data_IF_825621873481
#
_entry.id   IF_825621873481
#
_cell.length_a   1.000
_cell.length_b   1.000
_cell.length_c   1.000
_cell.angle_alpha   90.00
_cell.angle_beta   90.00
_cell.angle_gamma   90.00
#
_symmetry.space_group_name_H-M   'P 1'
#
loop_
_entity.id
_entity.type
_entity.pdbx_description
1 polymer ?
#
# COMPACT_ATOMS: atom_id res chain seq x y z
N UNK A 1 -3.58 -20.30 0.19
CA UNK A 1 -2.62 -19.74 -0.53
C UNK A 1 -1.37 -19.56 1.07
N UNK A 2 -0.36 -19.86 0.36
CA UNK A 2 1.01 -20.10 1.55
C UNK A 2 1.23 -18.36 1.20
N UNK A 3 1.20 -17.88 2.48
CA UNK A 3 1.87 -16.50 2.55
C UNK A 3 3.06 -16.49 3.14
N UNK A 4 3.86 -17.57 2.66
CA UNK A 4 5.40 -17.74 2.60
C UNK A 4 6.18 -16.40 2.06
N UNK A 5 5.82 -15.89 1.12
CA UNK A 5 6.63 -14.86 0.18
C UNK A 5 6.62 -13.86 1.47
N UNK A 6 5.84 -13.44 2.11
CA UNK A 6 5.80 -12.30 3.42
C UNK A 6 6.71 -12.86 4.46
N UNK A 7 7.33 -13.96 4.43
CA UNK A 7 8.05 -14.47 5.62
C UNK A 7 9.85 -14.85 5.58
N UNK A 8 10.66 -14.03 6.14
CA UNK A 8 12.02 -14.32 6.02
C UNK A 8 12.27 -15.01 6.92
N UNK A 9 12.81 -15.98 6.58
CA UNK A 9 13.62 -17.16 7.74
C UNK A 9 14.58 -16.46 8.66
N UNK A 10 15.57 -15.54 8.60
CA UNK A 10 16.60 -15.50 9.14
C UNK A 10 17.01 -13.87 9.02
N UNK A 11 16.72 -13.26 8.52
CA UNK A 11 16.43 -11.36 8.19
C UNK A 11 15.43 -10.70 7.97
N UNK A 12 14.85 -9.49 8.37
CA UNK A 12 13.92 -8.96 8.02
C UNK A 12 13.57 -8.31 6.34
N UNK A 13 12.47 -8.99 5.95
CA UNK A 13 12.27 -8.43 4.93
C UNK A 13 12.38 -6.90 4.66
N UNK A 14 13.16 -6.59 3.73
CA UNK A 14 12.99 -4.54 2.83
C UNK A 14 12.04 -4.29 1.77
N UNK A 15 11.14 -3.51 2.03
CA UNK A 15 10.11 -2.75 2.25
C UNK A 15 10.48 -1.33 1.14
N UNK A 16 10.14 -0.80 -0.20
CA UNK A 16 10.66 -0.06 -0.31
C UNK A 16 9.14 1.39 0.00
N UNK A 17 9.23 1.89 0.76
CA UNK A 17 7.97 2.52 0.91
C UNK A 17 7.56 3.74 0.00
N UNK A 18 6.62 3.54 -1.02
CA UNK A 18 6.06 4.21 -1.88
C UNK A 18 7.28 4.29 -2.94
N UNK A 19 7.87 3.05 -3.13
CA UNK A 19 9.37 2.69 -3.81
C UNK A 19 10.38 3.31 -3.29
N UNK A 20 11.47 3.40 -3.71
CA UNK A 20 12.57 3.79 -3.66
C UNK A 20 12.57 5.73 -3.00
N UNK A 21 11.85 5.90 -2.33
CA UNK A 21 10.99 7.18 -2.20
C UNK A 21 12.19 8.06 -1.98
N UNK A 22 12.75 8.12 -1.29
CA UNK A 22 14.31 8.45 -0.70
C UNK A 22 15.11 8.96 -1.96
N UNK A 23 15.07 9.02 -3.30
CA UNK A 23 16.15 8.32 -4.43
C UNK A 23 14.75 9.15 -5.58
N UNK A 24 13.50 8.84 -5.68
CA UNK A 24 12.98 8.85 -7.19
C UNK A 24 11.55 9.48 -6.33
N UNK A 25 10.71 9.96 -7.07
CA UNK A 25 9.55 10.90 -7.54
C UNK A 25 8.36 9.57 -6.36
N UNK A 26 8.38 9.52 -5.29
CA UNK A 26 7.39 8.67 -4.48
C UNK A 26 6.05 8.07 -5.51
N UNK A 27 5.92 7.00 -5.19
CA UNK A 27 4.64 6.17 -5.68
C UNK A 27 4.65 6.52 -7.24
N UNK A 28 5.67 6.65 -7.86
CA UNK A 28 5.89 6.68 -9.37
C UNK A 28 6.39 5.45 -10.17
N UNK A 29 6.58 4.90 -11.41
CA UNK A 29 7.02 4.42 -11.87
C UNK A 29 8.27 4.02 -11.34
N UNK A 30 9.31 5.35 -11.86
CA UNK A 30 10.25 5.27 -11.72
C UNK A 30 11.28 4.72 -9.92
N UNK A 31 10.30 5.47 -9.28
CA UNK A 31 10.52 5.03 -7.64
C UNK A 31 10.98 3.43 -7.54
N UNK A 32 9.55 2.61 -8.11
CA UNK A 32 9.35 1.32 -8.34
C UNK A 32 10.59 0.65 -9.05
N UNK A 33 11.13 1.09 -10.27
CA UNK A 33 11.82 0.66 -11.17
C UNK A 33 13.47 0.26 -10.27
N UNK A 34 13.26 1.80 -9.35
CA UNK A 34 14.57 1.80 -8.58
C UNK A 34 14.84 1.11 -7.58
N UNK A 35 13.49 0.26 -6.59
CA UNK A 35 13.45 -0.37 -5.82
C UNK A 35 13.88 -1.85 -6.18
N UNK A 36 13.44 -2.21 -7.32
CA UNK A 36 14.46 -3.37 -8.33
C UNK A 36 15.56 -3.42 -8.60
N UNK A 37 15.90 -2.13 -8.77
CA UNK A 37 17.57 -2.17 -8.98
C UNK A 37 17.95 -1.85 -7.43
N UNK A 38 17.84 -2.03 -6.67
CA UNK A 38 18.44 -1.85 -5.38
C UNK A 38 18.51 -3.09 -4.15
N UNK A 39 17.55 -4.31 -5.32
CA UNK A 39 17.29 -5.78 -4.50
C UNK A 39 16.38 -5.27 -3.21
N UNK A 40 15.10 -4.68 -3.54
CA UNK A 40 14.04 -4.60 -2.44
C UNK A 40 13.30 -5.81 -2.41
N UNK A 41 12.74 -6.31 -1.17
CA UNK A 41 11.97 -7.71 -1.33
C UNK A 41 10.69 -7.35 -1.84
N UNK A 42 9.97 -6.14 -1.72
CA UNK A 42 8.77 -5.46 -1.65
C UNK A 42 8.71 -4.52 -1.94
N UNK A 43 8.00 -3.44 -3.11
CA UNK A 43 7.13 -2.26 -2.56
C UNK A 43 5.90 -1.87 -1.77
N UNK A 44 5.56 -1.02 -1.25
CA UNK A 44 4.71 -0.41 -0.45
C UNK A 44 4.51 0.75 -1.61
N UNK A 45 2.77 0.94 -1.49
CA UNK A 45 2.20 2.09 -2.26
C UNK A 45 0.71 2.17 -1.58
N UNK A 46 0.66 3.50 -2.22
CA UNK A 46 -1.20 3.74 -1.77
C UNK A 46 -1.94 4.29 -3.03
N UNK A 47 -2.92 3.57 -2.79
CA UNK A 47 -4.33 3.08 -3.88
C UNK A 47 -5.42 4.38 -2.88
N UNK A 48 -5.97 4.98 -4.34
CA UNK A 48 -7.04 6.12 -4.16
C UNK A 48 -8.01 5.61 -5.80
N UNK A 49 -9.14 6.64 -5.29
CA UNK A 49 -10.16 6.52 -7.08
C UNK A 49 -10.06 7.76 -7.44
N UNK A 50 -9.78 7.97 -8.99
CA UNK A 50 -9.93 9.25 -9.33
C UNK A 50 -12.17 9.06 -9.92
N UNK A 51 -12.35 10.13 -10.50
CA UNK A 51 -13.84 10.41 -10.62
C UNK A 51 -14.17 9.55 -11.85
N UNK A 52 -13.59 8.72 -12.55
CA UNK A 52 -13.84 8.15 -13.19
C UNK A 52 -13.28 6.72 -12.85
N UNK A 53 -13.33 6.50 -11.79
CA UNK A 53 -12.94 5.26 -11.12
C UNK A 53 -11.71 4.37 -11.61
N UNK A 54 -10.89 4.81 -11.74
CA UNK A 54 -9.49 4.56 -12.23
C UNK A 54 -8.93 4.14 -10.58
N UNK A 55 -7.91 3.16 -10.31
CA UNK A 55 -7.29 3.04 -9.33
C UNK A 55 -5.53 3.67 -9.39
N UNK A 56 -5.52 4.37 -8.82
CA UNK A 56 -4.98 5.25 -9.62
C UNK A 56 -3.42 5.39 -7.54
N UNK A 57 -1.82 5.07 -8.11
CA UNK A 57 -1.22 4.60 -6.95
C UNK A 57 -0.83 6.53 -6.38
N UNK A 58 -1.41 6.96 -5.10
CA UNK A 58 -0.95 7.98 -4.87
C UNK A 58 -1.06 8.15 -3.68
N UNK A 59 -0.50 8.74 -2.50
CA UNK A 59 -0.68 9.02 -1.23
C UNK A 59 -1.49 9.83 -0.60
N UNK A 60 -1.42 11.27 -1.19
CA UNK A 60 -2.11 12.27 -0.51
C UNK A 60 -3.70 12.62 -0.91
N UNK A 61 -4.54 12.60 -0.48
CA UNK A 61 -6.05 13.31 -0.97
C UNK A 61 -5.98 14.10 -2.21
N UNK A 62 -4.60 14.73 -2.13
CA UNK A 62 -4.51 15.97 -2.68
C UNK A 62 -3.52 16.22 -3.56
N UNK A 63 -3.40 16.46 -4.98
CA UNK A 63 -1.95 16.24 -5.39
C UNK A 63 -1.21 17.11 -5.61
N UNK A 64 -1.23 18.28 -4.67
CA UNK A 64 -0.70 19.83 -4.47
C UNK A 64 0.65 19.07 -4.10
N UNK A 65 1.43 18.25 -3.25
CA UNK A 65 2.80 18.19 -2.70
C UNK A 65 3.33 17.27 -3.82
N UNK A 66 2.95 16.31 -4.37
CA UNK A 66 3.68 15.40 -4.86
C UNK A 66 3.67 16.26 -6.68
N UNK A 67 2.92 16.95 -6.96
CA UNK A 67 2.87 17.34 -8.61
C UNK A 67 2.56 18.93 -8.89
N UNK A 68 2.99 19.36 -9.52
CA UNK A 68 2.76 20.85 -10.00
C UNK A 68 0.90 21.35 -10.43
N UNK A 69 -0.11 20.30 -10.10
CA UNK A 69 -1.36 20.61 -9.86
C UNK A 69 -1.51 21.07 -8.90
N UNK A 70 -2.85 20.99 -8.22
CA UNK A 70 -3.83 21.52 -6.98
C UNK A 70 -5.20 20.60 -7.31
N UNK A 71 -5.61 20.11 -6.53
CA UNK A 71 -6.77 19.45 -5.97
C UNK A 71 -6.80 18.29 -5.35
N UNK A 72 -8.43 18.15 -4.99
CA UNK A 72 -8.58 16.41 -5.01
C UNK A 72 -8.37 15.43 -6.06
N UNK A 73 -7.49 14.26 -5.88
CA UNK A 73 -7.77 12.94 -7.08
C UNK A 73 -9.10 12.64 -7.41
N UNK A 74 -9.86 12.58 -6.06
CA UNK A 74 -11.20 12.19 -6.84
C UNK A 74 -12.20 13.02 -7.20
N UNK A 75 -11.57 14.38 -7.53
CA UNK A 75 -12.40 15.05 -8.16
C UNK A 75 -11.64 15.43 -10.10
N UNK A 76 -10.61 14.55 -10.33
CA UNK A 76 -9.84 14.17 -11.70
C UNK A 76 -10.12 13.37 -12.13
N UNK A 77 -11.18 13.68 -13.77
CA UNK A 77 -10.33 11.60 -14.37
C UNK A 77 -8.84 11.41 -14.62
N UNK A 78 -8.92 10.26 -14.90
CA UNK A 78 -7.40 9.83 -15.34
C UNK A 78 -6.40 10.47 -15.77
N UNK A 79 -7.07 10.57 -17.30
CA UNK A 79 -6.55 11.61 -17.99
C UNK A 79 -5.90 12.81 -17.65
N UNK A 80 -7.00 13.61 -16.54
CA UNK A 80 -6.92 15.17 -16.19
C UNK A 80 -5.28 14.72 -15.54
N UNK A 81 -5.70 13.40 -14.47
CA UNK A 81 -4.41 13.78 -13.28
C UNK A 81 -3.18 13.58 -14.55
N UNK A 82 -2.72 12.81 -15.68
CA UNK A 82 -1.47 12.67 -16.36
C UNK A 82 -1.02 13.63 -16.82
N UNK A 83 -2.27 15.04 -17.02
CA UNK A 83 -1.82 16.16 -17.31
C UNK A 83 0.03 16.85 -16.36
N UNK A 84 -0.52 16.66 -15.25
CA UNK A 84 0.18 16.90 -13.73
C UNK A 84 1.93 16.07 -13.71
N UNK A 85 2.58 16.76 -13.74
CA UNK A 85 4.02 16.33 -13.48
C UNK A 85 3.75 16.23 -11.47
N UNK A 86 4.32 14.34 -11.50
CA UNK A 86 4.67 14.38 -10.09
C UNK A 86 5.99 14.15 -9.98
N UNK A 87 6.81 14.98 -10.08
CA UNK A 87 8.31 14.75 -9.85
C UNK A 87 8.27 15.92 -8.59
N UNK A 88 8.07 16.06 -7.91
CA UNK A 88 8.15 17.28 -6.79
C UNK A 88 8.72 16.73 -5.45
N UNK A 89 8.56 15.34 -5.21
CA UNK A 89 9.23 14.94 -4.08
C UNK A 89 10.99 14.67 -4.28
N UNK A 90 11.12 14.88 -6.00
CA UNK A 90 12.55 14.45 -6.53
C UNK A 90 12.58 15.18 -7.60
N UNK A 91 12.90 16.62 -7.81
CA UNK A 91 13.04 17.36 -8.66
C UNK A 91 14.18 17.58 -9.87
N UNK A 92 14.85 16.49 -9.12
CA UNK A 92 16.22 15.56 -10.24
C UNK A 92 15.43 14.74 -11.85
N UNK A 93 13.91 14.40 -11.15
CA UNK A 93 13.60 13.74 -12.33
C UNK A 93 12.90 15.24 -13.57
N UNK A 94 13.46 14.84 -14.46
CA UNK A 94 12.44 16.06 -15.41
C UNK A 94 10.99 15.61 -15.60
N UNK A 95 10.58 14.79 -15.39
CA UNK A 95 8.98 14.43 -15.78
C UNK A 95 8.81 13.19 -14.80
N UNK A 96 7.47 12.66 -13.88
CA UNK A 96 7.50 11.63 -13.45
C UNK A 96 5.64 11.48 -13.57
N UNK A 97 4.72 10.46 -14.34
CA UNK A 97 3.41 10.41 -14.35
C UNK A 97 2.65 9.98 -13.34
N UNK A 98 1.76 9.88 -12.30
CA UNK A 98 1.04 9.03 -11.48
C UNK A 98 0.56 7.80 -12.14
N UNK A 99 0.87 6.73 -11.93
CA UNK A 99 0.65 5.26 -12.62
C UNK A 99 -0.98 4.65 -12.07
N UNK A 100 -1.39 3.87 -12.51
CA UNK A 100 -2.38 2.92 -12.12
C UNK A 100 -1.66 2.27 -11.60
N UNK A 101 -2.92 1.33 -10.41
CA UNK A 101 -2.14 0.14 -9.87
C UNK A 101 -2.17 -1.00 -10.84
N UNK A 102 -2.84 -1.25 -12.14
CA UNK A 102 -2.74 -2.14 -13.28
C UNK A 102 -1.03 -1.95 -13.45
N UNK A 103 -0.97 -0.80 -14.17
CA UNK A 103 1.17 -0.25 -13.91
C UNK A 103 1.92 -0.57 -13.67
N UNK A 104 1.47 -0.37 -12.50
CA UNK A 104 2.76 -1.33 -11.27
C UNK A 104 2.21 -2.80 -11.15
N UNK A 105 1.59 -3.37 -11.07
CA UNK A 105 0.88 -4.90 -11.05
C UNK A 105 2.04 -5.39 -12.50
N UNK A 106 1.64 -4.49 -13.79
CA UNK A 106 2.32 -5.13 -15.05
C UNK A 106 3.87 -4.91 -14.70
N UNK A 107 4.38 -3.64 -14.16
CA UNK A 107 5.87 -3.62 -14.05
C UNK A 107 6.28 -4.86 -13.00
N UNK A 108 5.79 -4.86 -11.36
CA UNK A 108 6.08 -5.83 -11.13
C UNK A 108 6.06 -7.21 -11.01
N UNK A 109 5.27 -8.11 -12.33
CA UNK A 109 5.04 -9.08 -12.18
C UNK A 109 5.51 -10.19 -12.70
N UNK A 110 6.92 -9.40 -13.74
CA UNK A 110 8.04 -10.43 -13.93
C UNK A 110 8.95 -10.57 -12.87
N UNK A 111 8.86 -10.22 -11.85
CA UNK A 111 10.09 -9.87 -10.45
C UNK A 111 9.35 -10.99 -9.74
N UNK A 112 10.36 -11.03 -8.82
CA UNK A 112 9.94 -11.57 -7.35
C UNK A 112 9.36 -11.33 -6.32
N UNK A 113 9.34 -9.41 -6.38
CA UNK A 113 8.91 -8.70 -5.41
C UNK A 113 7.28 -8.98 -4.61
N UNK A 114 7.63 -8.61 -3.86
CA UNK A 114 5.81 -8.91 -2.94
C UNK A 114 5.23 -7.24 -2.62
N UNK A 115 4.00 -7.03 -2.85
CA UNK A 115 3.51 -5.70 -2.75
C UNK A 115 2.54 -5.38 -1.44
N UNK A 116 2.81 -4.19 -0.71
CA UNK A 116 1.43 -3.93 0.24
C UNK A 116 0.92 -3.02 -0.06
N UNK A 117 -0.17 -2.88 -0.29
CA UNK A 117 -1.14 -1.93 -1.51
C UNK A 117 -2.15 -1.36 0.01
N UNK A 118 -1.28 -0.09 -0.08
CA UNK A 118 -2.35 0.37 1.11
C UNK A 118 -3.31 1.43 0.64
N UNK A 119 -5.28 0.94 1.20
CA UNK A 119 -6.24 1.48 0.81
C UNK A 119 -6.20 2.63 1.43
N UNK A 120 -6.52 3.85 0.70
CA UNK A 120 -6.63 5.24 1.48
C UNK A 120 -8.05 5.72 1.13
N UNK A 121 -8.63 5.41 2.57
CA UNK A 121 -10.07 5.64 2.61
C UNK A 121 -10.47 5.90 4.01
N UNK A 122 -9.59 6.77 4.56
CA UNK A 122 -10.35 7.11 5.80
C UNK A 122 -10.22 8.38 5.94
N UNK A 123 -9.86 9.41 5.03
CA UNK A 123 -10.65 10.97 4.70
C UNK A 123 -11.75 10.98 3.54
N UNK A 124 -11.42 10.20 2.20
CA UNK A 124 -11.87 9.91 1.32
C UNK A 124 -12.83 8.36 0.94
N UNK A 125 -13.80 8.24 1.63
CA UNK A 125 -14.68 6.95 1.76
C UNK A 125 -15.08 6.87 0.25
N UNK A 126 -14.04 5.83 -1.03
CA UNK A 126 -14.39 5.57 -1.91
C UNK A 126 -15.28 4.35 -2.42
N UNK A 127 -16.40 4.29 -2.98
CA UNK A 127 -17.16 3.46 -3.03
C UNK A 127 -16.73 2.11 -3.35
N UNK A 128 -16.79 0.99 -2.64
CA UNK A 128 -16.24 -0.27 -3.73
C UNK A 128 -14.91 -0.38 -4.04
N UNK A 129 -14.07 0.35 -3.49
CA UNK A 129 -12.55 0.48 -3.72
C UNK A 129 -11.99 -0.97 -3.51
N UNK A 130 -12.22 -1.66 -2.16
CA UNK A 130 -11.80 -2.66 -1.29
C UNK A 130 -12.31 -4.24 -2.58
N UNK A 131 -13.20 -4.12 -3.30
CA UNK A 131 -14.10 -4.68 -4.60
C UNK A 131 -12.83 -4.79 -5.56
N UNK A 132 -12.92 -3.46 -5.90
CA UNK A 132 -11.84 -3.08 -7.21
C UNK A 132 -10.55 -3.57 -7.34
N UNK A 133 -9.67 -3.17 -5.52
CA UNK A 133 -8.69 -3.57 -6.09
C UNK A 133 -8.20 -5.18 -5.94
N UNK A 134 -9.01 -5.89 -5.15
CA UNK A 134 -9.14 -7.26 -5.03
C UNK A 134 -9.38 -7.86 -6.18
N UNK A 135 -10.37 -7.30 -6.88
CA UNK A 135 -10.55 -7.83 -8.71
C UNK A 135 -9.82 -7.56 -9.68
N UNK A 136 -9.04 -6.64 -9.61
CA UNK A 136 -7.53 -6.45 -10.08
C UNK A 136 -6.49 -7.36 -9.56
N UNK A 137 -6.56 -7.41 -8.38
CA UNK A 137 -5.37 -8.33 -8.14
C UNK A 137 -5.74 -9.86 -8.62
N UNK A 138 -6.64 -10.12 -8.66
CA UNK A 138 -7.18 -11.87 -9.16
C UNK A 138 -6.82 -11.17 -10.40
N UNK A 139 -7.60 -10.66 -11.08
CA UNK A 139 -7.31 -10.32 -12.67
C UNK A 139 -5.79 -10.65 -13.92
N UNK A 140 -4.98 -9.56 -12.54
CA UNK A 140 -3.68 -10.26 -13.04
C UNK A 140 -2.67 -11.58 -11.96
N UNK A 141 -3.40 -12.17 -11.60
CA UNK A 141 -2.47 -13.41 -10.97
C UNK A 141 -1.63 -13.23 -9.61
N UNK A 142 -2.18 -11.49 -9.10
CA UNK A 142 -1.15 -11.65 -7.90
C UNK A 142 -1.38 -12.18 -6.57
N UNK A 143 -2.15 -12.20 -6.32
CA UNK A 143 -2.62 -12.72 -4.80
C UNK A 143 -1.55 -13.00 -4.04
N UNK A 144 -0.90 -13.78 -4.71
CA UNK A 144 0.27 -14.80 -3.92
C UNK A 144 1.37 -13.35 -3.81
N UNK A 145 1.29 -12.68 -3.84
CA UNK A 145 2.39 -11.20 -3.68
C UNK A 145 1.78 -10.21 -3.33
N UNK A 146 0.50 -10.05 -2.97
CA UNK A 146 0.13 -8.58 -2.73
C UNK A 146 -0.73 -8.95 -0.79
N UNK A 147 0.10 -7.97 -0.36
CA UNK A 147 -1.00 -7.89 1.25
C UNK A 147 -2.11 -6.40 0.61
N UNK A 148 -2.52 -6.58 1.31
CA UNK A 148 -3.51 -5.00 2.08
C UNK A 148 -3.01 -4.36 3.44
N UNK A 149 -3.33 -2.88 3.03
CA UNK A 149 -3.54 -2.45 4.67
C UNK A 149 -3.90 -1.70 4.34
N UNK A 150 -4.63 -0.73 5.50
CA UNK A 150 -5.31 0.64 5.38
C UNK A 150 -5.20 1.17 7.28
N UNK A 151 -4.97 2.38 7.22
CA UNK A 151 -5.55 3.08 8.35
C UNK A 151 -7.14 2.88 9.06
N UNK A 152 -7.83 2.61 7.94
CA UNK A 152 -9.58 2.37 7.72
C UNK A 152 -9.07 1.15 8.19
N UNK A 153 -9.63 0.64 9.35
CA UNK A 153 -10.20 -0.52 9.74
C UNK A 153 -11.39 -1.51 9.06
N UNK A 154 -12.51 -0.47 9.25
CA UNK A 154 -13.33 -1.00 8.41
C UNK A 154 -12.71 -1.40 7.22
N UNK A 155 -12.37 -0.89 6.08
CA UNK A 155 -11.50 -1.18 5.07
C UNK A 155 -11.47 -2.75 5.24
N UNK A 156 -10.06 -3.10 6.04
CA UNK A 156 -9.13 -4.12 6.12
C UNK A 156 -10.42 -5.35 6.70
N UNK A 157 -11.61 -4.84 7.66
CA UNK A 157 -12.39 -5.82 7.42
C UNK A 157 -13.37 -6.48 6.28
N UNK A 158 -13.68 -5.15 5.35
CA UNK A 158 -14.30 -5.30 4.65
C UNK A 158 -13.86 -6.09 3.08
N UNK A 159 -12.49 -5.55 3.36
CA UNK A 159 -11.30 -6.87 2.51
C UNK A 159 -11.47 -8.26 2.91
N UNK A 160 -11.49 -8.78 4.14
CA UNK A 160 -11.51 -10.11 4.89
C UNK A 160 -12.67 -10.34 4.69
N UNK A 161 -13.83 -10.00 4.36
CA UNK A 161 -14.99 -10.30 4.12
C UNK A 161 -15.51 -10.80 2.79
N UNK A 162 -14.48 -10.11 1.92
CA UNK A 162 -14.73 -10.20 0.02
C UNK A 162 -14.24 -11.34 0.14
N UNK A 163 -12.90 -11.16 0.37
CA UNK A 163 -12.10 -12.44 0.22
C UNK A 163 -10.98 -12.92 1.60
N UNK A 164 -11.52 -13.72 2.03
CA UNK A 164 -11.17 -14.47 3.64
C UNK A 164 -9.61 -14.85 3.36
N UNK A 165 -9.29 -14.92 2.14
CA UNK A 165 -7.85 -16.20 1.60
C UNK A 165 -6.87 -14.55 1.71
N UNK A 166 -7.40 -13.24 1.45
CA UNK A 166 -6.24 -12.28 1.27
C UNK A 166 -5.65 -12.06 2.77
N UNK A 167 -4.38 -11.75 2.59
CA UNK A 167 -3.38 -11.03 3.50
C UNK A 167 -4.04 -9.53 3.94
N UNK A 168 -4.04 -9.44 5.51
CA UNK A 168 -4.58 -7.71 5.69
C UNK A 168 -3.78 -7.11 6.77
N UNK A 169 -3.00 -6.47 6.75
CA UNK A 169 -2.18 -6.09 7.76
C UNK A 169 -3.69 -4.44 8.50
N UNK A 170 -3.23 -4.22 9.71
CA UNK A 170 -4.00 -2.94 10.62
C UNK A 170 -2.60 -1.95 10.48
N UNK A 171 -2.57 -0.68 9.87
CA UNK A 171 -1.73 0.15 10.00
C UNK A 171 -2.54 0.83 11.46
N UNK A 172 -1.67 2.01 12.09
CA UNK A 172 -1.80 2.40 12.99
C UNK A 172 -1.08 3.25 13.70
N UNK A 173 -1.05 4.99 13.95
CA UNK A 173 0.11 5.57 14.50
C UNK A 173 0.05 5.55 15.96
N UNK A 174 -1.26 5.72 16.77
CA UNK A 174 -1.16 6.08 17.94
C UNK A 174 -1.48 4.42 18.98
N UNK A 175 -1.03 5.18 19.76
CA UNK A 175 -0.76 3.60 20.89
C UNK A 175 -1.99 2.95 21.71
N UNK A 176 -2.60 1.78 21.06
CA UNK A 176 -3.64 1.35 21.30
C UNK A 176 -3.12 0.19 22.11
N UNK A 177 -4.19 0.38 23.47
CA UNK A 177 -4.43 -0.64 24.58
C UNK A 177 -4.22 -1.87 23.80
N UNK A 178 -4.16 -3.62 23.93
CA UNK A 178 -4.28 -4.42 23.45
C UNK A 178 -4.87 -4.73 21.91
N UNK A 179 -4.06 -4.10 20.93
CA UNK A 179 -4.02 -4.10 19.53
C UNK A 179 -4.27 -5.24 19.31
N UNK A 180 -2.96 -6.33 19.81
CA UNK A 180 -2.52 -7.20 18.74
C UNK A 180 -4.42 -8.10 18.92
N UNK A 181 -4.92 -8.58 19.95
CA UNK A 181 -5.83 -9.23 20.20
C UNK A 181 -7.27 -8.54 19.26
N UNK A 182 -7.56 -7.22 19.43
CA UNK A 182 -8.44 -6.37 18.64
C UNK A 182 -8.07 -6.69 17.30
N UNK A 183 -6.52 -6.55 16.56
CA UNK A 183 -6.81 -6.93 15.29
C UNK A 183 -6.77 -8.66 14.81
N UNK A 184 -6.34 -9.01 15.48
CA UNK A 184 -6.69 -11.03 15.53
C UNK A 184 -8.09 -11.06 15.90
N UNK A 185 -9.19 -10.36 16.48
CA UNK A 185 -10.48 -10.59 16.89
C UNK A 185 -11.36 -10.47 15.17
N UNK A 186 -11.04 -8.72 14.72
CA UNK A 186 -11.00 -7.88 13.56
C UNK A 186 -10.67 -9.01 12.07
N UNK A 187 -9.68 -10.13 12.35
CA UNK A 187 -8.78 -10.67 10.57
C UNK A 187 -8.16 -10.52 10.66
N UNK A 188 -7.42 -9.23 11.03
CA UNK A 188 -5.80 -9.13 10.49
C UNK A 188 -4.88 -10.46 10.63
N UNK A 189 -3.79 -9.74 10.08
CA UNK A 189 -2.41 -11.38 9.69
C UNK A 189 -1.16 -10.32 10.27
N UNK A 190 -1.38 -9.17 9.98
CA UNK A 190 -0.31 -8.30 10.39
C UNK A 190 -0.75 -7.25 11.02
N UNK A 191 0.53 -6.64 11.97
CA UNK A 191 0.25 -5.45 12.77
C UNK A 191 1.10 -4.18 11.69
N UNK A 192 0.85 -3.10 11.23
CA UNK A 192 1.53 -1.95 10.77
C UNK A 192 1.91 -1.05 11.94
N UNK A 193 2.34 -0.98 12.56
CA UNK A 193 2.52 0.31 13.98
C UNK A 193 3.62 1.52 13.44
N UNK A 194 3.08 2.29 13.53
CA UNK A 194 3.95 3.33 13.66
C UNK A 194 5.60 3.09 14.10
N UNK A 195 6.39 3.35 13.79
CA UNK A 195 8.19 2.41 14.98
C UNK A 195 8.14 2.70 16.02
N UNK A 196 7.54 4.15 16.80
CA UNK A 196 7.67 4.10 18.15
C UNK A 196 6.89 3.84 18.77
N UNK A 197 6.06 2.66 18.52
CA UNK A 197 4.82 1.82 18.76
C UNK A 197 5.61 0.51 19.44
N UNK A 198 6.39 0.15 18.71
CA UNK A 198 7.44 -0.95 18.99
C UNK A 198 8.50 -1.12 20.23
N UNK A 199 8.42 0.33 21.16
CA UNK A 199 8.74 0.37 22.44
C UNK A 199 7.61 0.13 23.35
N UNK A 200 6.66 -0.04 23.29
CA UNK A 200 5.28 -0.15 23.96
C UNK A 200 6.13 -1.81 24.82
N UNK A 201 5.78 -2.13 26.21
CA UNK A 201 6.32 -3.22 26.57
C UNK A 201 5.36 -4.63 26.50
N UNK A 202 6.06 -5.49 25.89
CA UNK A 202 5.51 -6.69 25.00
C UNK A 202 4.90 -6.51 23.79
N UNK A 203 4.94 -5.78 23.27
CA UNK A 203 4.40 -5.64 22.08
C UNK A 203 4.23 -6.54 20.96
N UNK A 204 5.49 -7.00 20.79
CA UNK A 204 6.33 -7.88 19.68
C UNK A 204 5.42 -9.66 20.34
N UNK A 205 5.42 -9.91 21.83
CA UNK A 205 4.96 -10.76 22.29
C UNK A 205 3.94 -10.74 22.21
N UNK A 206 2.87 -10.23 22.36
CA UNK A 206 1.62 -9.67 22.26
C UNK A 206 1.24 -10.43 20.96
N UNK A 207 1.72 -9.36 19.78
CA UNK A 207 1.67 -9.77 18.45
C UNK A 207 1.57 -11.30 18.06
N UNK A 208 3.28 -12.26 18.39
CA UNK A 208 3.36 -13.18 18.35
C UNK A 208 2.40 -14.24 18.71
N UNK A 209 1.79 -14.13 20.49
CA UNK A 209 0.48 -14.59 20.77
C UNK A 209 -0.82 -14.81 20.03
N UNK A 210 -1.14 -13.86 19.75
CA UNK A 210 -2.18 -13.91 18.77
C UNK A 210 -2.25 -13.74 17.12
N UNK A 211 -0.62 -14.76 16.53
CA UNK A 211 -0.43 -15.20 15.76
C UNK A 211 0.15 -14.35 14.21
N UNK A 212 -0.24 -12.64 14.88
CA UNK A 212 0.37 -11.76 13.96
C UNK A 212 1.86 -11.23 13.42
N UNK A 213 2.18 -11.37 12.49
CA UNK A 213 3.74 -11.04 11.77
C UNK A 213 3.48 -9.24 11.88
#
# INVERSE_FOLDING_TARGET
MSFENFKKKDTPLVWAHRGASGYAPENTIESFLLAIEQGADGIELDVQLTKDDVLVVIHDEWIDRTSDGKGWVKDYTFEELRKFNYNRTCPKYEHADIPTLREVYELIKPTKLTINVEIKSGVVFYPEIERKVIALTREMGMEDRVLYSSFNHYTCVKLHELDPDCYVGFLYADGPIDVASYAKKHGANALHPALYNLQYPNYMQDAARNGLD
#
